data_IF_090583485037
#
_entry.id   IF_090583485037
#
_cell.length_a   1.000
_cell.length_b   1.000
_cell.length_c   1.000
_cell.angle_alpha   90.00
_cell.angle_beta   90.00
_cell.angle_gamma   90.00
#
_symmetry.space_group_name_H-M   'P 1'
#
loop_
_entity.id
_entity.type
_entity.pdbx_description
1 polymer ?
#
# COMPACT_ATOMS: atom_id res chain seq x y z
N UNK A 1 6.74 6.96 13.28
CA UNK A 1 5.60 5.90 12.06
C UNK A 1 5.52 6.41 10.91
N UNK A 2 5.71 5.70 10.00
CA UNK A 2 4.86 6.32 8.72
C UNK A 2 3.50 5.14 8.24
N UNK A 3 2.86 5.41 8.46
CA UNK A 3 1.54 4.19 8.11
C UNK A 3 0.93 4.53 6.62
N UNK A 4 1.02 3.83 5.59
CA UNK A 4 -0.16 3.75 4.90
C UNK A 4 -1.06 3.11 4.67
N UNK A 5 -2.29 3.49 3.88
CA UNK A 5 -3.77 3.12 3.82
C UNK A 5 -3.92 2.56 2.34
N UNK A 6 -4.45 1.94 2.21
CA UNK A 6 -4.93 1.04 1.08
C UNK A 6 -6.60 1.74 0.72
N UNK A 7 -6.53 3.02 0.05
CA UNK A 7 -7.97 3.15 -0.37
C UNK A 7 -9.03 2.04 -1.02
N UNK A 8 -10.00 2.07 -0.86
CA UNK A 8 -10.85 1.12 -2.02
C UNK A 8 -11.17 1.50 -2.94
N UNK A 9 -10.84 0.70 -4.06
CA UNK A 9 -10.79 0.95 -5.84
C UNK A 9 -9.32 1.06 -5.66
N UNK A 10 -8.36 0.93 -5.20
CA UNK A 10 -6.99 1.23 -6.06
C UNK A 10 -6.45 -0.15 -6.35
N UNK A 11 -6.25 -0.17 -7.62
CA UNK A 11 -5.61 -1.47 -8.47
C UNK A 11 -4.57 -1.59 -7.63
N UNK A 12 -4.04 -3.13 -8.26
CA UNK A 12 -2.32 -3.39 -7.54
C UNK A 12 -1.73 -2.18 -7.99
N UNK A 13 -1.27 -1.90 -9.15
CA UNK A 13 -0.69 -0.61 -9.41
C UNK A 13 -0.46 0.56 -8.33
N UNK A 14 -1.28 0.70 -7.93
CA UNK A 14 -1.61 1.76 -6.95
C UNK A 14 -0.80 1.08 -5.75
N UNK A 15 -1.42 0.39 -5.00
CA UNK A 15 -1.24 -0.46 -3.56
C UNK A 15 0.82 -0.14 -3.97
N UNK A 16 1.39 -0.78 -4.89
CA UNK A 16 2.32 -1.32 -4.77
C UNK A 16 3.55 0.15 -5.13
N UNK A 17 2.91 1.35 -6.01
CA UNK A 17 3.00 2.50 -5.71
C UNK A 17 3.23 3.45 -4.38
N UNK A 18 2.66 3.08 -3.41
CA UNK A 18 2.24 3.85 -2.44
C UNK A 18 3.02 2.83 -1.35
N UNK A 19 3.25 1.64 -1.40
CA UNK A 19 4.18 0.63 -0.49
C UNK A 19 5.17 1.13 -0.49
N UNK A 20 6.03 1.71 -2.31
CA UNK A 20 7.82 1.62 -1.93
C UNK A 20 7.44 3.30 -1.72
N UNK A 21 6.53 4.50 -2.78
CA UNK A 21 6.72 5.53 -1.85
C UNK A 21 7.33 5.53 -0.76
N UNK A 22 6.26 5.43 0.25
CA UNK A 22 6.33 5.44 1.38
C UNK A 22 7.04 4.97 2.04
N UNK A 23 7.62 3.45 2.24
CA UNK A 23 8.41 2.76 2.50
C UNK A 23 10.13 3.69 2.28
N UNK A 24 10.42 4.07 1.28
CA UNK A 24 11.32 4.91 0.67
C UNK A 24 11.64 6.28 1.96
N UNK A 25 10.30 6.33 1.96
CA UNK A 25 10.47 8.26 2.68
C UNK A 25 10.50 7.75 4.24
N UNK A 26 9.88 6.51 4.91
CA UNK A 26 10.44 5.98 6.31
C UNK A 26 11.47 5.44 6.42
N UNK A 27 12.07 5.03 5.61
CA UNK A 27 13.73 4.40 5.59
C UNK A 27 14.75 5.89 5.43
N UNK A 28 14.47 6.84 4.87
CA UNK A 28 15.20 8.01 4.84
C UNK A 28 14.67 9.00 5.87
N UNK A 29 13.84 8.72 6.63
CA UNK A 29 13.49 9.43 7.89
C UNK A 29 13.79 8.39 8.99
N UNK A 30 14.38 7.34 8.59
CA UNK A 30 15.16 6.72 9.86
C UNK A 30 13.59 6.49 10.88
N UNK A 31 12.29 5.69 10.18
CA UNK A 31 11.09 5.57 10.99
C UNK A 31 10.56 4.41 10.30
N UNK A 32 10.14 4.10 11.49
CA UNK A 32 9.18 2.49 11.54
C UNK A 32 8.36 2.60 10.45
N UNK A 33 7.77 1.43 9.91
CA UNK A 33 6.74 1.66 8.55
C UNK A 33 5.70 0.53 8.76
N UNK A 34 4.46 0.52 8.65
CA UNK A 34 3.42 -0.13 8.45
C UNK A 34 2.48 0.04 7.50
N UNK A 35 1.19 -0.78 7.84
CA UNK A 35 -0.03 -0.37 6.99
C UNK A 35 -1.50 -0.70 7.79
N UNK A 36 -2.31 0.22 7.92
CA UNK A 36 -3.17 0.39 8.35
C UNK A 36 -4.09 -0.23 8.46
N UNK A 37 -4.13 -1.34 7.10
CA UNK A 37 -5.46 -1.95 6.29
C UNK A 37 -4.80 -3.10 5.74
N UNK A 38 -3.80 -3.70 5.84
CA UNK A 38 -3.31 -5.09 5.51
C UNK A 38 -3.71 -5.90 4.40
N UNK A 39 -4.89 -5.96 5.20
CA UNK A 39 -6.39 -6.95 4.43
C UNK A 39 -6.59 -6.60 3.11
N UNK A 40 -6.24 -5.04 2.94
CA UNK A 40 -6.98 -4.70 1.22
C UNK A 40 -5.81 -4.69 0.20
N UNK A 41 -4.52 -5.65 0.74
CA UNK A 41 -3.43 -5.43 0.02
C UNK A 41 -4.24 -6.95 -1.28
N UNK A 42 -3.98 -6.53 -2.48
CA UNK A 42 -4.21 -7.50 -3.46
C UNK A 42 -5.54 -8.01 -3.66
N UNK A 43 -6.64 -7.35 -2.46
CA UNK A 43 -8.26 -7.63 -2.54
C UNK A 43 -8.72 -7.20 -3.81
N UNK A 44 -7.94 -6.44 -5.19
CA UNK A 44 -8.40 -6.03 -5.96
C UNK A 44 -8.40 -6.95 -7.36
N UNK A 45 -7.00 -8.07 -6.93
CA UNK A 45 -6.62 -8.98 -7.77
C UNK A 45 -7.70 -10.18 -8.44
N UNK A 46 -8.80 -9.89 -7.81
CA UNK A 46 -10.23 -10.73 -8.55
C UNK A 46 -10.80 -9.88 -9.55
N UNK A 47 -10.36 -9.37 -10.20
CA UNK A 47 -11.11 -9.08 -11.74
C UNK A 47 -12.14 -9.79 -12.05
N UNK A 48 -13.11 -9.85 -12.01
CA UNK A 48 -14.50 -10.43 -12.26
C UNK A 48 -14.50 -10.17 -14.00
N UNK A 49 -13.75 -9.76 -14.45
CA UNK A 49 -13.96 -9.10 -16.04
C UNK A 49 -12.65 -10.16 -16.45
N UNK A 50 -12.99 -11.52 -17.30
CA UNK A 50 -12.56 -12.05 -18.11
C UNK A 50 -13.13 -11.85 -18.85
#
# INVERSE_FOLDING_TARGET
MIGTEFIKGYGLGNQLFFYVTTRCIAEEKGVDFGFINPEQVGNVFHSNKG
#
